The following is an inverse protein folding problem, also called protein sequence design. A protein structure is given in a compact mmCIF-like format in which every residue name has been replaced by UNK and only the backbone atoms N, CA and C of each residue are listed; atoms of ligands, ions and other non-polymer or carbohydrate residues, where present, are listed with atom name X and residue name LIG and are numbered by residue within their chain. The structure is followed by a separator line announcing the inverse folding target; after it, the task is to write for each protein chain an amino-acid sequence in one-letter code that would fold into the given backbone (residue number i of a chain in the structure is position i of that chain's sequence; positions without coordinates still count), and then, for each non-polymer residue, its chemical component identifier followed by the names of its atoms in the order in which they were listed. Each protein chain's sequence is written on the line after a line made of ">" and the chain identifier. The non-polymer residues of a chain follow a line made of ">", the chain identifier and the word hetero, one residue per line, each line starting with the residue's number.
data_IF_036375119722
#
_entry.id   IF_036375119722
#
_cell.length_a   1.000
_cell.length_b   1.000
_cell.length_c   1.000
_cell.angle_alpha   90.00
_cell.angle_beta   90.00
_cell.angle_gamma   90.00
#
_symmetry.space_group_name_H-M   'P 1'
#
loop_
_entity.id
_entity.type
_entity.pdbx_description
1 polymer ?
#
# COMPACT_ATOMS: atom_id res chain seq x y z
N UNK A 1 -44.99 23.15 17.97
CA UNK A 1 -43.87 24.01 17.73
C UNK A 1 -42.57 22.92 17.44
N UNK A 2 -42.97 22.21 16.34
CA UNK A 2 -42.13 21.30 15.43
C UNK A 2 -40.62 21.72 14.84
N UNK A 3 -39.40 21.38 15.27
CA UNK A 3 -38.10 21.74 15.13
C UNK A 3 -37.76 20.51 13.63
N UNK A 4 -38.35 20.17 12.64
CA UNK A 4 -37.77 19.40 11.63
C UNK A 4 -36.05 19.57 11.79
N UNK A 5 -35.83 18.74 12.02
CA UNK A 5 -34.30 18.24 11.89
C UNK A 5 -34.11 17.04 10.95
N UNK A 6 -33.77 18.06 9.03
CA UNK A 6 -32.83 17.63 8.06
C UNK A 6 -32.03 16.50 8.29
N UNK A 7 -32.08 15.22 8.37
CA UNK A 7 -31.68 14.49 8.12
C UNK A 7 -30.79 14.23 6.55
N UNK A 8 -29.75 14.71 6.38
CA UNK A 8 -29.61 14.73 5.06
C UNK A 8 -29.04 13.20 4.60
N UNK A 9 -29.53 12.13 4.62
CA UNK A 9 -29.05 10.62 3.78
C UNK A 9 -28.53 10.95 2.65
N UNK A 10 -27.47 10.82 2.48
CA UNK A 10 -26.09 10.35 1.09
C UNK A 10 -26.34 9.11 0.81
N UNK A 11 -27.86 8.57 0.14
CA UNK A 11 -27.99 7.82 -0.67
C UNK A 11 -27.14 7.50 -2.18
N UNK A 12 -25.74 7.14 -1.79
CA UNK A 12 -25.52 7.34 -3.43
C UNK A 12 -26.05 6.08 -4.06
N UNK A 13 -26.62 6.03 -4.85
CA UNK A 13 -26.80 4.70 -5.77
C UNK A 13 -25.94 4.28 -6.31
N UNK A 14 -25.27 3.00 -5.70
CA UNK A 14 -24.61 2.19 -6.33
C UNK A 14 -24.78 1.23 -7.38
N UNK A 15 -24.55 1.67 -8.77
CA UNK A 15 -24.78 1.17 -9.87
C UNK A 15 -24.29 -0.28 -9.94
N UNK A 16 -24.89 -1.06 -9.88
CA UNK A 16 -24.60 -2.69 -10.13
C UNK A 16 -24.50 -3.06 -11.42
N UNK A 17 -22.91 -2.59 -12.32
CA UNK A 17 -22.38 -3.22 -13.05
C UNK A 17 -21.38 -4.30 -11.85
N UNK A 18 -21.77 -5.46 -11.79
CA UNK A 18 -20.29 -6.33 -11.51
C UNK A 18 -18.88 -5.90 -12.55
N UNK A 19 -17.94 -5.83 -11.39
CA UNK A 19 -17.02 -5.75 -12.61
C UNK A 19 -16.49 -6.65 -12.76
N UNK A 20 -16.60 -8.11 -12.25
CA UNK A 20 -16.50 -9.22 -12.55
C UNK A 20 -16.79 -10.48 -13.43
N UNK A 21 -17.46 -9.78 -14.33
CA UNK A 21 -17.80 -10.60 -15.88
C UNK A 21 -16.37 -10.21 -16.64
N UNK A 22 -16.16 -9.36 -16.71
CA UNK A 22 -15.22 -8.61 -17.48
C UNK A 22 -13.39 -9.07 -17.29
N UNK A 23 -13.41 -9.69 -15.89
CA UNK A 23 -11.68 -10.33 -15.42
C UNK A 23 -11.57 -11.39 -16.34
N UNK A 24 -12.38 -12.28 -17.19
CA UNK A 24 -12.19 -13.57 -16.62
C UNK A 24 -11.44 -13.51 -18.38
N UNK A 25 -11.17 -12.69 -19.36
CA UNK A 25 -10.67 -12.33 -20.87
C UNK A 25 -9.39 -12.13 -20.66
N UNK A 26 -9.13 -11.16 -19.65
CA UNK A 26 -8.19 -10.11 -20.42
C UNK A 26 -6.75 -10.91 -19.69
N UNK A 27 -5.88 -10.51 -20.36
CA UNK A 27 -4.61 -10.76 -20.37
C UNK A 27 -3.83 -10.75 -18.96
N UNK A 28 -3.67 -11.52 -18.48
CA UNK A 28 -2.82 -11.88 -17.30
C UNK A 28 -1.45 -10.96 -17.11
N UNK A 29 -1.02 -10.05 -16.32
CA UNK A 29 0.42 -9.95 -16.05
C UNK A 29 1.16 -11.14 -15.17
N UNK A 30 2.28 -11.18 -15.55
CA UNK A 30 3.39 -11.62 -13.96
C UNK A 30 4.15 -10.88 -13.75
N UNK A 31 4.26 -10.29 -12.46
CA UNK A 31 5.68 -10.04 -11.63
C UNK A 31 6.50 -11.27 -11.37
N UNK A 32 7.77 -11.33 -11.43
CA UNK A 32 8.29 -12.22 -10.59
C UNK A 32 9.40 -11.83 -10.18
N UNK A 33 10.06 -12.39 -9.09
CA UNK A 33 11.49 -11.80 -7.72
C UNK A 33 12.94 -11.67 -8.90
N UNK A 34 12.88 -13.16 -10.12
CA UNK A 34 13.29 -12.71 -11.37
C UNK A 34 13.79 -11.18 -11.86
N UNK A 35 12.24 -10.67 -11.79
CA UNK A 35 12.68 -9.59 -12.88
C UNK A 35 12.25 -8.51 -11.81
N UNK A 36 12.03 -8.18 -10.69
CA UNK A 36 11.78 -7.86 -9.96
C UNK A 36 12.79 -7.39 -8.77
N UNK A 37 13.25 -8.67 -8.36
CA UNK A 37 14.64 -8.20 -7.16
C UNK A 37 15.85 -8.79 -7.82
N UNK A 38 15.92 -9.67 -9.44
CA UNK A 38 16.89 -9.94 -9.65
C UNK A 38 17.45 -11.84 -8.55
N UNK A 39 16.64 -12.02 -8.13
CA UNK A 39 17.02 -12.73 -7.32
C UNK A 39 15.83 -13.88 -7.26
N UNK A 40 16.50 -15.77 -8.27
CA UNK A 40 15.91 -16.63 -8.57
C UNK A 40 15.04 -17.16 -7.52
N UNK A 41 14.14 -17.96 -8.10
CA UNK A 41 12.79 -18.46 -6.91
C UNK A 41 13.00 -19.57 -5.91
N UNK A 42 14.14 -20.19 -6.26
CA UNK A 42 14.83 -20.91 -5.51
C UNK A 42 15.27 -20.91 -4.57
N UNK A 43 15.87 -19.70 -4.50
CA UNK A 43 16.23 -18.71 -3.56
C UNK A 43 15.69 -17.99 -2.07
N UNK A 44 14.69 -17.97 -2.71
CA UNK A 44 13.38 -16.93 -1.48
C UNK A 44 12.92 -17.71 -0.97
N UNK A 45 12.55 -17.89 0.35
CA UNK A 45 12.04 -18.68 1.19
C UNK A 45 10.52 -18.70 1.24
N UNK A 46 10.31 -17.14 1.27
CA UNK A 46 8.92 -16.92 1.29
C UNK A 46 7.95 -17.24 -0.06
N UNK A 47 7.05 -18.08 -0.28
CA UNK A 47 6.48 -18.68 -1.19
C UNK A 47 5.95 -17.65 -1.85
N UNK A 48 5.37 -17.13 -1.06
CA UNK A 48 4.17 -15.96 -1.69
C UNK A 48 4.70 -14.81 -2.75
N UNK A 49 6.23 -14.47 -2.35
CA UNK A 49 7.27 -13.61 -2.71
C UNK A 49 7.81 -13.96 -4.57
N UNK A 50 7.80 -15.45 -4.87
CA UNK A 50 8.07 -15.45 -5.92
C UNK A 50 7.40 -15.69 -7.03
N UNK A 51 6.33 -15.53 -7.36
CA UNK A 51 5.85 -14.64 -8.63
C UNK A 51 4.23 -14.47 -8.66
N UNK A 52 3.62 -13.71 -9.17
CA UNK A 52 2.46 -12.94 -8.89
C UNK A 52 1.84 -13.01 -10.33
N UNK A 53 1.03 -13.50 -10.74
CA UNK A 53 0.44 -13.51 -12.25
C UNK A 53 -1.03 -13.34 -11.86
N UNK A 54 -1.75 -12.07 -12.15
CA UNK A 54 -3.08 -11.73 -12.26
C UNK A 54 -3.53 -10.59 -13.27
N UNK A 55 -4.07 -9.76 -12.50
CA UNK A 55 -4.89 -8.59 -13.09
C UNK A 55 -3.83 -7.98 -14.03
N UNK A 56 -4.60 -7.21 -15.51
CA UNK A 56 -3.85 -6.34 -16.59
C UNK A 56 -3.30 -4.85 -15.85
N UNK A 57 -4.04 -4.73 -14.46
CA UNK A 57 -3.23 -3.06 -13.88
C UNK A 57 -2.81 -2.95 -13.52
N UNK A 58 -1.52 -4.64 -13.15
CA UNK A 58 -0.26 -4.46 -12.54
C UNK A 58 0.73 -3.80 -13.37
N UNK A 59 1.52 -2.88 -13.31
CA UNK A 59 2.76 -2.83 -13.83
C UNK A 59 3.82 -3.21 -13.34
N UNK A 60 4.93 -3.61 -13.88
CA UNK A 60 6.25 -4.09 -13.16
C UNK A 60 7.31 -2.42 -12.79
N UNK A 61 7.98 -3.05 -11.58
CA UNK A 61 8.55 -1.60 -11.71
C UNK A 61 9.79 -1.22 -12.40
N UNK A 62 10.52 -1.47 -13.18
CA UNK A 62 11.12 -1.30 -14.49
C UNK A 62 9.63 -0.32 -15.08
N UNK A 63 9.12 -0.53 -15.01
CA UNK A 63 8.16 0.13 -15.98
C UNK A 63 7.71 1.64 -15.47
N UNK A 64 7.37 1.39 -13.93
CA UNK A 64 7.21 2.22 -12.81
C UNK A 64 8.05 3.41 -12.67
N UNK A 65 9.31 2.45 -13.06
CA UNK A 65 10.62 3.38 -12.56
C UNK A 65 11.00 4.75 -13.58
N UNK A 66 10.46 4.19 -15.03
CA UNK A 66 10.67 4.77 -16.34
C UNK A 66 10.34 6.41 -15.96
N UNK A 67 10.89 7.35 -16.36
CA UNK A 67 10.32 8.60 -16.23
C UNK A 67 9.78 9.00 -17.35
N UNK A 68 8.60 9.67 -17.65
CA UNK A 68 7.72 9.62 -18.33
C UNK A 68 8.14 11.09 -19.77
N UNK A 69 9.39 11.77 -19.47
CA UNK A 69 10.20 12.19 -20.61
C UNK A 69 11.09 11.37 -21.27
N UNK A 70 11.06 9.99 -20.70
CA UNK A 70 12.03 8.99 -20.97
C UNK A 70 11.26 8.42 -22.39
N UNK A 71 10.29 8.05 -22.41
CA UNK A 71 9.31 7.94 -22.94
C UNK A 71 8.48 8.49 -24.23
N UNK A 72 8.31 10.11 -23.98
CA UNK A 72 8.08 10.62 -24.61
C UNK A 72 6.04 10.84 -24.36
N UNK A 73 5.40 11.65 -25.00
CA UNK A 73 4.22 11.74 -24.72
C UNK A 73 3.07 10.67 -25.80
N UNK A 74 3.90 9.82 -26.49
CA UNK A 74 3.42 9.06 -27.24
C UNK A 74 3.74 7.65 -26.47
N UNK A 75 4.61 7.95 -25.68
CA UNK A 75 4.85 6.47 -25.30
C UNK A 75 4.52 6.30 -23.89
N UNK A 76 4.15 7.29 -23.51
CA UNK A 76 3.64 7.46 -22.20
C UNK A 76 1.69 6.78 -22.34
N UNK A 77 0.95 7.54 -23.67
CA UNK A 77 -0.25 7.21 -24.00
C UNK A 77 0.04 6.04 -24.19
N UNK A 78 1.00 4.99 -25.31
CA UNK A 78 0.74 4.13 -25.76
C UNK A 78 0.86 2.89 -24.13
N UNK A 79 1.87 3.19 -23.22
CA UNK A 79 1.91 2.52 -22.25
C UNK A 79 0.70 2.28 -21.10
N UNK A 80 -0.06 3.59 -21.06
CA UNK A 80 -1.60 3.37 -20.41
C UNK A 80 -2.37 2.81 -21.33
N UNK A 81 -2.98 2.75 -22.58
CA UNK A 81 -3.35 2.13 -23.53
C UNK A 81 -3.39 0.56 -23.51
N UNK A 82 -2.11 0.12 -23.48
CA UNK A 82 -1.79 -1.08 -23.09
C UNK A 82 -1.81 -1.68 -22.10
N UNK A 83 -1.83 -1.14 -20.75
CA UNK A 83 -2.03 -1.27 -19.72
C UNK A 83 -3.60 -1.68 -19.26
N UNK A 84 -4.44 -0.40 -19.83
CA UNK A 84 -5.94 -0.55 -18.83
C UNK A 84 -6.58 -1.26 -20.41
N UNK A 85 -6.05 -1.60 -21.40
CA UNK A 85 -6.98 -1.82 -22.41
C UNK A 85 -8.10 -1.45 -23.35
N UNK A 86 -7.06 0.18 -23.43
CA UNK A 86 -7.91 0.67 -24.40
C UNK A 86 -7.39 1.71 -25.22
N UNK A 87 -7.82 2.79 -26.20
CA UNK A 87 -7.31 3.13 -27.54
C UNK A 87 -7.34 4.17 -27.85
N UNK A 88 -7.16 5.42 -27.00
CA UNK A 88 -7.01 6.34 -26.62
C UNK A 88 -6.54 7.16 -27.95
N UNK A 89 -6.79 8.22 -28.78
CA UNK A 89 -5.35 9.32 -29.59
C UNK A 89 -5.07 10.11 -28.55
N UNK A 90 -4.12 10.75 -29.10
CA UNK A 90 -2.93 11.71 -28.10
C UNK A 90 -3.89 12.79 -28.17
N UNK A 91 -4.53 13.70 -29.49
CA UNK A 91 -5.08 14.68 -29.20
C UNK A 91 -6.45 14.78 -27.64
N UNK A 92 -7.14 13.54 -27.64
CA UNK A 92 -7.69 14.13 -26.11
C UNK A 92 -7.07 13.59 -24.77
N UNK A 93 -5.88 13.50 -24.76
CA UNK A 93 -5.02 13.83 -23.54
C UNK A 93 -3.85 13.94 -23.24
N UNK A 94 -3.22 14.68 -24.33
CA UNK A 94 -2.43 15.27 -24.42
C UNK A 94 -1.81 16.15 -23.39
N UNK A 95 -2.74 17.40 -23.05
CA UNK A 95 -2.54 18.57 -21.82
C UNK A 95 -2.40 17.86 -21.09
N UNK A 96 -2.89 16.45 -20.61
CA UNK A 96 -2.95 15.70 -19.31
C UNK A 96 -1.88 15.01 -19.16
N UNK A 97 -1.21 14.48 -20.28
CA UNK A 97 0.33 13.80 -20.08
C UNK A 97 1.23 14.59 -20.33
N UNK A 98 1.34 15.57 -21.32
CA UNK A 98 2.25 16.77 -20.98
C UNK A 98 2.90 17.66 -19.64
N UNK A 99 2.04 17.47 -18.73
CA UNK A 99 1.96 18.06 -17.38
C UNK A 99 2.51 16.86 -16.50
N UNK A 100 2.66 16.22 -16.67
CA UNK A 100 3.54 14.46 -15.98
C UNK A 100 4.94 14.69 -16.86
N UNK A 101 5.20 15.06 -17.92
CA UNK A 101 6.48 14.95 -18.55
C UNK A 101 6.85 16.29 -17.91
N UNK A 102 6.06 17.28 -17.46
CA UNK A 102 6.89 18.78 -17.66
C UNK A 102 7.29 19.04 -16.12
N UNK A 103 6.89 17.97 -15.39
CA UNK A 103 7.05 17.95 -13.42
C UNK A 103 8.50 16.60 -13.59
N UNK A 104 9.17 16.01 -14.69
CA UNK A 104 9.83 14.77 -14.97
C UNK A 104 9.40 13.96 -13.28
N UNK A 105 7.64 13.48 -13.76
CA UNK A 105 7.06 11.93 -13.08
C UNK A 105 7.63 11.49 -13.54
N UNK A 106 7.76 9.76 -12.93
CA UNK A 106 7.66 8.37 -13.53
C UNK A 106 6.73 8.30 -13.71
N UNK A 107 6.63 6.88 -14.79
CA UNK A 107 5.52 6.27 -15.28
C UNK A 107 4.42 5.71 -14.04
N UNK A 108 5.65 5.24 -13.22
CA UNK A 108 4.02 4.72 -11.93
C UNK A 108 3.06 5.87 -11.22
N UNK A 109 4.09 6.88 -11.24
CA UNK A 109 2.91 8.33 -10.16
C UNK A 109 2.38 8.58 -11.84
N UNK A 110 2.65 8.95 -12.68
CA UNK A 110 1.29 9.17 -13.86
C UNK A 110 0.07 7.92 -14.01
N UNK A 111 0.74 6.73 -14.12
CA UNK A 111 -0.15 5.48 -13.85
C UNK A 111 -0.83 5.38 -12.61
N UNK A 112 -0.57 5.88 -11.34
CA UNK A 112 -1.38 5.80 -10.02
C UNK A 112 -2.09 7.12 -10.12
N UNK A 113 -2.10 8.21 -10.61
CA UNK A 113 -3.00 9.56 -10.44
C UNK A 113 -4.22 9.26 -11.41
N UNK A 114 -3.86 8.72 -12.88
CA UNK A 114 -4.49 8.56 -14.09
C UNK A 114 -5.42 7.05 -14.44
N UNK A 115 -4.96 6.18 -13.95
CA UNK A 115 -5.46 4.90 -13.72
C UNK A 115 -6.84 4.67 -13.44
N UNK A 116 -7.73 5.80 -12.31
CA UNK A 116 -8.99 5.41 -11.88
C UNK A 116 -10.10 6.02 -12.89
N UNK A 117 -9.46 7.44 -13.46
CA UNK A 117 -10.19 8.03 -14.47
C UNK A 117 -10.11 8.26 -15.52
N UNK A 118 -9.29 7.27 -15.89
CA UNK A 118 -8.61 7.10 -17.39
C UNK A 118 -9.97 6.95 -18.32
N UNK A 119 -10.96 6.10 -17.88
CA UNK A 119 -12.39 6.05 -18.60
C UNK A 119 -13.15 7.24 -18.60
N UNK A 120 -12.56 8.89 -18.17
CA UNK A 120 -13.61 9.91 -17.98
C UNK A 120 -12.43 10.84 -17.93
N UNK A 121 -11.74 11.11 -18.81
CA UNK A 121 -10.46 12.35 -19.53
C UNK A 121 -10.67 13.15 -18.97
N UNK A 122 -11.58 14.02 -19.40
CA UNK A 122 -12.54 15.37 -19.42
C UNK A 122 -12.52 15.84 -17.38
N UNK A 123 -12.98 15.01 -16.59
CA UNK A 123 -12.85 15.21 -15.31
C UNK A 123 -11.77 14.83 -14.44
N UNK A 124 -10.65 14.42 -14.93
CA UNK A 124 -9.70 13.95 -14.42
C UNK A 124 -9.00 15.28 -13.57
N UNK A 125 -8.58 16.21 -14.44
CA UNK A 125 -7.84 17.45 -13.23
C UNK A 125 -8.78 17.91 -12.53
N UNK A 126 -10.06 18.30 -12.92
CA UNK A 126 -11.15 18.88 -11.90
C UNK A 126 -10.92 17.61 -10.50
N UNK A 127 -10.99 16.40 -10.59
CA UNK A 127 -11.20 15.68 -9.32
C UNK A 127 -10.30 15.37 -8.87
N UNK A 128 -8.87 15.42 -9.13
CA UNK A 128 -7.58 15.24 -8.41
C UNK A 128 -7.41 16.56 -7.62
N UNK A 129 -7.75 17.83 -8.29
CA UNK A 129 -8.12 19.31 -7.43
C UNK A 129 -8.82 19.19 -6.36
N UNK A 130 -9.80 18.73 -6.62
CA UNK A 130 -11.45 18.92 -5.16
C UNK A 130 -10.95 18.02 -4.30
N UNK A 131 -10.04 16.63 -4.75
CA UNK A 131 -9.91 15.53 -3.46
C UNK A 131 -8.41 15.94 -3.17
N UNK A 132 -7.44 16.44 -3.82
CA UNK A 132 -6.80 17.25 -2.94
C UNK A 132 -6.91 18.71 -1.84
N UNK A 133 -7.56 19.44 -2.42
CA UNK A 133 -8.64 20.42 -1.68
C UNK A 133 -8.83 19.79 -0.34
N UNK A 134 -9.72 18.56 -0.81
CA UNK A 134 -10.75 18.25 0.45
C UNK A 134 -9.71 17.56 1.09
N UNK A 135 -8.39 16.73 1.49
CA UNK A 135 -7.71 16.13 2.07
C UNK A 135 -7.32 17.31 2.59
N UNK A 136 -6.92 18.48 1.98
CA UNK A 136 -6.23 19.23 2.72
C UNK A 136 -6.58 20.13 3.70
N UNK A 137 -8.14 20.32 3.31
CA UNK A 137 -8.56 20.75 4.73
C UNK A 137 -9.42 19.92 5.75
N UNK A 138 -9.62 18.85 5.20
CA UNK A 138 -9.67 18.02 6.50
C UNK A 138 -8.64 17.99 7.12
N UNK A 139 -7.03 17.70 7.06
CA UNK A 139 -6.15 17.63 7.81
C UNK A 139 -6.13 18.98 8.63
N UNK A 140 -6.31 20.02 7.48
CA UNK A 140 -6.19 21.43 8.72
C UNK A 140 -7.35 21.86 9.81
N UNK A 141 -8.04 20.77 9.13
CA UNK A 141 -9.47 21.03 10.73
C UNK A 141 -9.28 20.01 11.93
N UNK A 142 -8.24 19.03 11.37
CA UNK A 142 -8.21 18.11 12.16
C UNK A 142 -7.48 18.49 13.47
N UNK A 143 -6.53 19.85 13.54
CA UNK A 143 -5.89 20.11 14.49
C UNK A 143 -6.69 21.58 14.69
N UNK A 144 -7.10 21.39 16.21
CA UNK A 144 -7.67 22.46 16.55
C UNK A 144 -6.84 23.00 17.71
N UNK A 145 -6.17 24.24 18.09
CA UNK A 145 -5.54 24.79 19.11
C UNK A 145 -4.42 23.68 19.62
N UNK A 146 -4.03 23.18 18.68
CA UNK A 146 -2.62 21.70 18.77
C UNK A 146 -2.85 20.90 19.49
N UNK A 147 -4.80 20.67 19.33
CA UNK A 147 -5.48 19.19 19.81
C UNK A 147 -5.96 18.81 18.30
N UNK A 148 -5.22 17.26 18.46
CA UNK A 148 -6.17 16.50 17.60
C UNK A 148 -8.04 16.60 17.89
N UNK A 149 -8.91 17.12 17.05
CA UNK A 149 -10.09 17.05 17.34
C UNK A 149 -10.76 15.97 16.62
N UNK A 150 -10.32 15.52 15.31
CA UNK A 150 -10.58 14.01 14.58
C UNK A 150 -9.84 13.00 14.80
N UNK A 151 -10.01 11.66 15.26
CA UNK A 151 -9.57 10.69 14.89
C UNK A 151 -9.79 9.91 14.06
N UNK A 152 -10.91 9.91 13.07
CA UNK A 152 -11.15 9.11 12.16
C UNK A 152 -10.49 9.99 10.72
N UNK A 153 -9.22 10.38 10.86
CA UNK A 153 -8.25 10.76 10.09
C UNK A 153 -7.81 9.72 9.12
N UNK A 154 -7.81 9.60 8.14
CA UNK A 154 -6.87 8.38 6.94
C UNK A 154 -5.76 9.06 6.97
N UNK A 155 -4.74 7.97 6.53
CA UNK A 155 -3.07 7.76 6.65
C UNK A 155 -2.93 9.12 5.42
N UNK A 156 -2.04 9.78 5.40
CA UNK A 156 -1.78 10.63 4.35
C UNK A 156 -1.13 10.24 2.90
N UNK A 157 -0.87 9.26 2.88
CA UNK A 157 -0.09 8.69 2.40
C UNK A 157 0.08 7.04 2.21
N UNK A 158 -0.52 5.92 0.88
CA UNK A 158 -0.63 4.76 0.84
C UNK A 158 0.13 4.15 -0.09
N UNK A 159 0.96 2.97 -0.35
CA UNK A 159 1.16 2.30 -1.26
C UNK A 159 0.47 1.79 -2.20
N UNK A 160 0.65 2.44 -3.65
CA UNK A 160 -0.46 1.55 -4.44
C UNK A 160 0.47 0.42 -5.18
N UNK A 161 0.09 -0.24 -5.14
CA UNK A 161 0.79 -2.11 -5.19
C UNK A 161 0.95 -2.36 -6.73
N UNK A 162 0.01 -1.75 -7.11
CA UNK A 162 -0.25 -1.65 -8.68
C UNK A 162 0.71 -0.79 -9.75
N UNK A 163 0.61 0.74 -9.28
CA UNK A 163 1.51 1.60 -9.64
C UNK A 163 3.04 1.60 -9.01
N UNK A 164 3.02 0.30 -8.06
CA UNK A 164 4.64 0.37 -7.04
C UNK A 164 5.14 1.89 -6.59
N UNK A 165 3.80 2.92 -6.55
CA UNK A 165 4.16 3.80 -5.78
C UNK A 165 3.46 4.44 -4.52
N UNK A 166 4.16 5.35 -3.66
CA UNK A 166 3.58 5.54 -2.72
C UNK A 166 2.76 6.92 -3.26
N UNK A 167 1.53 7.16 -3.19
CA UNK A 167 0.66 7.83 -3.24
C UNK A 167 -0.06 8.61 -2.18
N UNK A 168 -1.07 10.26 -2.09
CA UNK A 168 -1.63 10.49 -1.13
C UNK A 168 -3.07 9.72 -1.08
N UNK A 169 -3.23 9.41 -0.12
CA UNK A 169 -4.65 8.80 0.09
C UNK A 169 -5.53 9.11 -0.47
N UNK A 170 -6.07 10.60 -1.27
CA UNK A 170 -7.25 10.77 -1.77
C UNK A 170 -6.99 10.35 -2.91
N UNK A 171 -6.20 9.88 -3.62
CA UNK A 171 -5.86 9.23 -4.89
C UNK A 171 -6.33 7.89 -5.03
N UNK A 172 -6.79 7.10 -4.31
CA UNK A 172 -6.39 5.81 -3.41
C UNK A 172 -7.79 5.32 -3.52
N UNK A 173 -8.67 6.41 -2.50
CA UNK A 173 -10.13 5.96 -2.08
C UNK A 173 -10.52 4.86 -2.13
N UNK A 174 -10.14 3.48 -2.05
CA UNK A 174 -10.35 2.10 -1.88
C UNK A 174 -10.32 1.68 -0.17
N UNK A 175 -10.66 0.32 -0.24
CA UNK A 175 -10.38 -0.31 0.87
C UNK A 175 -8.83 -0.27 0.87
N UNK A 176 -8.16 -0.36 1.96
CA UNK A 176 -6.70 -0.31 2.12
C UNK A 176 -6.15 -1.56 3.04
N UNK A 177 -5.26 -2.36 2.42
CA UNK A 177 -4.52 -3.52 3.23
C UNK A 177 -3.30 -2.81 4.24
N UNK A 178 -3.43 -2.64 5.66
CA UNK A 178 -2.31 -2.90 6.46
C UNK A 178 -1.54 -3.50 6.41
N UNK A 179 -0.36 -3.11 6.22
CA UNK A 179 1.10 -4.19 6.36
C UNK A 179 1.15 -3.93 7.93
N UNK A 180 1.60 -5.13 8.92
CA UNK A 180 2.49 -4.92 10.42
C UNK A 180 2.87 -5.52 10.52
N UNK A 181 4.16 -5.35 11.19
CA UNK A 181 5.59 -6.11 10.88
C UNK A 181 6.19 -6.06 12.81
N UNK A 182 7.43 -6.74 12.82
CA UNK A 182 7.87 -7.07 14.11
C UNK A 182 8.89 -6.35 13.46
N UNK A 183 10.02 -5.77 14.69
CA UNK A 183 10.94 -4.72 14.19
C UNK A 183 12.32 -5.80 14.40
N UNK A 184 13.57 -5.89 14.10
CA UNK A 184 14.38 -6.32 13.59
C UNK A 184 15.38 -5.85 14.22
N UNK A 185 16.54 -6.47 14.88
CA UNK A 185 17.51 -5.43 15.53
C UNK A 185 18.26 -4.54 14.30
N UNK A 186 18.43 -3.56 15.10
CA UNK A 186 19.18 -2.10 14.49
C UNK A 186 20.26 -2.86 13.15
N UNK A 187 21.27 -3.22 14.20
CA UNK A 187 22.32 -4.01 13.56
C UNK A 187 22.19 -5.28 12.25
N UNK A 188 20.66 -5.67 11.84
CA UNK A 188 19.80 -6.57 10.79
C UNK A 188 19.27 -5.28 10.18
N UNK A 189 18.99 -4.08 10.38
CA UNK A 189 18.51 -3.08 9.15
C UNK A 189 19.27 -2.54 8.31
N UNK A 190 18.49 -1.95 7.18
CA UNK A 190 18.85 -1.22 6.36
C UNK A 190 18.14 0.03 6.29
N UNK A 191 18.76 0.98 5.58
CA UNK A 191 17.81 2.34 5.32
C UNK A 191 18.16 2.64 3.51
N UNK A 192 16.87 2.03 3.39
CA UNK A 192 16.87 1.90 1.40
C UNK A 192 16.27 3.25 1.37
N UNK A 193 17.21 3.97 0.14
CA UNK A 193 16.24 5.04 -0.61
C UNK A 193 15.64 4.27 -2.04
N UNK A 194 14.62 4.35 -1.94
CA UNK A 194 13.62 3.93 -3.26
C UNK A 194 13.17 4.98 -4.17
N UNK A 195 12.69 4.58 -5.42
CA UNK A 195 11.37 5.57 -6.23
C UNK A 195 10.31 4.94 -5.90
N UNK A 196 10.03 4.25 -5.05
CA UNK A 196 8.95 3.97 -4.41
C UNK A 196 7.94 4.61 -3.60
N UNK A 197 8.93 5.83 -3.19
CA UNK A 197 8.36 6.84 -2.10
C UNK A 197 9.19 8.18 -2.81
N UNK A 198 9.42 8.14 -4.16
CA UNK A 198 10.08 9.06 -5.10
C UNK A 198 11.59 9.42 -4.52
N UNK A 199 12.10 8.63 -3.97
CA UNK A 199 13.50 9.10 -2.70
C UNK A 199 13.46 10.26 -1.68
N UNK A 200 12.24 10.24 -1.33
CA UNK A 200 11.84 11.41 -0.04
C UNK A 200 12.31 10.98 0.70
N UNK A 201 12.63 10.02 1.56
CA UNK A 201 13.05 9.39 3.06
C UNK A 201 12.99 7.77 2.63
N UNK A 202 14.29 7.47 3.45
CA UNK A 202 14.90 5.98 3.58
C UNK A 202 13.85 5.73 4.29
N UNK A 203 13.81 4.00 4.20
CA UNK A 203 13.00 2.70 4.45
C UNK A 203 13.10 1.96 5.20
N UNK A 204 13.26 2.36 6.67
CA UNK A 204 14.24 1.24 7.33
C UNK A 204 13.26 -0.45 7.29
N UNK A 205 14.28 -0.88 6.20
CA UNK A 205 13.78 -2.54 6.59
C UNK A 205 15.33 -3.84 6.92
N UNK A 206 14.34 -4.63 6.95
CA UNK A 206 15.49 -5.56 7.23
C UNK A 206 16.42 -5.96 5.86
N UNK A 207 17.87 -6.26 6.62
CA UNK A 207 18.50 -6.58 5.30
C UNK A 207 18.59 -7.54 4.61
N UNK A 208 17.76 -8.26 4.12
CA UNK A 208 17.60 -9.80 3.19
C UNK A 208 15.67 -9.33 2.86
N UNK A 209 15.19 -8.07 3.41
CA UNK A 209 14.31 -7.99 3.10
C UNK A 209 14.03 -7.06 1.43
N UNK A 210 13.48 -7.26 0.43
CA UNK A 210 12.73 -5.95 -0.90
C UNK A 210 11.79 -5.63 -1.03
N UNK A 211 11.07 -4.54 -0.97
CA UNK A 211 9.87 -4.31 -1.31
C UNK A 211 9.45 -4.47 -2.13
N UNK A 212 9.91 -4.75 -3.69
CA UNK A 212 9.10 -5.24 -4.33
C UNK A 212 9.17 -6.45 -4.74
N UNK A 213 9.82 -7.50 -3.68
CA UNK A 213 9.50 -9.27 -3.01
C UNK A 213 8.12 -9.07 -1.97
N UNK A 214 8.43 -8.13 -1.11
CA UNK A 214 6.76 -7.89 -0.18
C UNK A 214 5.94 -7.36 -1.39
N UNK A 215 5.41 -6.68 -2.52
CA UNK A 215 5.33 -5.95 -3.06
C UNK A 215 4.18 -7.43 -3.99
N UNK A 216 5.09 -8.27 -4.21
CA UNK A 216 4.53 -9.77 -5.26
C UNK A 216 4.04 -10.19 -4.12
N UNK A 217 4.20 -10.68 -2.84
CA UNK A 217 3.78 -11.27 -1.75
C UNK A 217 2.06 -10.21 -1.14
N UNK A 218 2.24 -8.96 -1.33
CA UNK A 218 0.62 -8.29 -1.04
C UNK A 218 -0.16 -8.56 -2.38
N UNK A 219 0.13 -8.76 -3.48
CA UNK A 219 -0.34 -8.75 -4.46
C UNK A 219 -0.80 -10.37 -4.57
N UNK A 220 -0.53 -11.25 -3.97
CA UNK A 220 -0.61 -13.02 -3.86
C UNK A 220 -1.63 -12.47 -2.24
N UNK A 221 -1.80 -11.75 -1.85
CA UNK A 221 -2.58 -12.23 -0.22
C UNK A 221 -4.07 -12.26 -0.87
N UNK A 222 -4.32 -13.18 0.27
CA UNK A 222 -6.03 -13.94 0.11
C UNK A 222 -6.40 -13.03 1.24
N UNK A 223 -7.43 -13.10 0.93
CA UNK A 223 -9.07 -12.48 2.21
C UNK A 223 -9.63 -13.68 2.37
N UNK A 224 -10.08 -14.23 3.26
CA UNK A 224 -11.20 -15.01 3.34
C UNK A 224 -12.75 -13.91 3.48
N UNK A 225 -12.84 -12.68 3.43
CA UNK A 225 -13.62 -11.83 3.28
C UNK A 225 -13.58 -11.37 2.25
N UNK A 226 -13.07 -10.81 1.12
CA UNK A 226 -12.83 -10.14 0.09
C UNK A 226 -12.33 -10.98 -1.08
N UNK A 227 -13.26 -10.43 -1.96
CA UNK A 227 -13.10 -10.96 -3.24
C UNK A 227 -11.99 -10.66 -3.96
N UNK A 228 -11.05 -9.24 -3.43
CA UNK A 228 -10.45 -8.46 -3.93
C UNK A 228 -8.66 -8.57 -3.70
N UNK A 229 -7.87 -8.56 -4.36
CA UNK A 229 -6.37 -8.53 -4.43
C UNK A 229 -6.31 -7.09 -3.98
N UNK A 230 -4.73 -7.40 -3.14
CA UNK A 230 -4.41 -6.08 -2.47
C UNK A 230 -3.65 -4.93 -3.30
N UNK A 231 -4.69 -4.02 -3.78
CA UNK A 231 -5.01 -2.89 -4.70
C UNK A 231 -3.73 -1.99 -3.71
N UNK A 232 -4.12 -1.53 -2.59
CA UNK A 232 -3.36 -0.41 -1.97
C UNK A 232 -3.26 -1.16 -0.19
N UNK A 233 -1.77 -0.70 -0.40
CA UNK A 233 -1.44 -1.19 0.77
C UNK A 233 -1.17 -0.20 1.57
N UNK A 234 -0.85 -0.14 4.07
CA UNK A 234 0.05 1.02 3.90
C UNK A 234 0.84 -0.03 5.14
N UNK A 235 1.88 1.32 4.80
CA UNK A 235 3.01 0.42 5.38
C UNK A 235 3.98 1.41 6.39
N UNK A 236 4.11 1.36 7.79
CA UNK A 236 4.19 2.62 8.60
C UNK A 236 5.53 3.05 7.80
N UNK A 237 6.25 2.38 7.60
CA UNK A 237 7.87 2.21 7.31
C UNK A 237 7.78 3.32 5.97
N UNK A 238 7.48 2.80 4.81
CA UNK A 238 6.78 2.63 3.41
C UNK A 238 6.33 4.54 3.72
N UNK A 239 4.84 4.65 4.15
CA UNK A 239 3.82 5.20 3.91
C UNK A 239 4.21 6.74 4.96
N UNK A 240 4.99 6.79 5.96
CA UNK A 240 5.39 7.71 6.89
C UNK A 240 6.66 8.27 6.24
N UNK A 241 6.62 9.32 6.57
CA UNK A 241 8.02 9.95 6.38
C UNK A 241 8.81 9.75 7.68
N UNK A 242 9.47 9.34 6.52
CA UNK A 242 11.04 8.72 7.92
C UNK A 242 12.45 9.61 8.01
N UNK A 243 12.89 9.49 9.29
CA UNK A 243 13.91 10.23 9.46
C UNK A 243 15.14 9.88 8.74
N UNK A 244 16.22 11.29 8.43
CA UNK A 244 17.21 10.89 7.26
C UNK A 244 16.78 11.34 5.96
N UNK A 245 15.61 11.88 5.63
CA UNK A 245 14.58 12.49 4.54
C UNK A 245 15.08 13.67 4.02
N UNK A 246 14.96 14.46 2.81
CA UNK A 246 15.33 15.46 2.58
C UNK A 246 14.49 16.86 3.29
N UNK A 247 13.48 16.48 3.93
CA UNK A 247 12.93 17.70 4.71
C UNK A 247 12.21 17.04 5.93
N UNK A 248 13.17 17.06 7.41
CA UNK A 248 13.12 17.05 8.34
C UNK A 248 11.80 17.92 9.21
N UNK A 249 11.51 19.08 8.92
CA UNK A 249 10.93 19.97 9.46
C UNK A 249 9.38 19.53 8.88
N UNK A 250 9.33 19.39 7.60
CA UNK A 250 8.23 18.56 7.33
C UNK A 250 7.47 17.75 7.71
N UNK A 251 8.81 16.54 8.34
CA UNK A 251 8.35 15.14 8.66
C UNK A 251 8.20 15.81 10.31
N UNK A 252 8.54 16.43 11.06
CA UNK A 252 7.77 16.48 12.28
C UNK A 252 6.61 17.19 12.34
N UNK A 253 6.10 18.25 11.11
CA UNK A 253 4.62 18.78 11.00
C UNK A 253 3.82 17.51 10.66
N UNK A 254 3.84 16.95 9.65
CA UNK A 254 3.22 15.64 9.62
C UNK A 254 3.09 14.51 10.66
N UNK A 255 4.07 14.45 11.30
CA UNK A 255 3.90 13.71 12.48
C UNK A 255 2.98 14.01 13.49
N UNK A 256 2.98 15.27 13.81
CA UNK A 256 1.86 15.96 14.85
C UNK A 256 0.25 15.29 14.89
N UNK A 257 -0.26 15.40 13.21
CA UNK A 257 -1.36 14.59 12.76
C UNK A 257 -0.84 13.11 12.80
N UNK A 258 -0.43 12.60 11.98
CA UNK A 258 -0.25 11.30 10.93
C UNK A 258 0.13 9.85 12.03
N UNK A 259 0.87 10.49 13.18
CA UNK A 259 1.67 9.00 14.17
C UNK A 259 0.44 9.14 14.78
N UNK A 260 0.05 9.75 15.85
CA UNK A 260 -1.26 10.10 16.98
C UNK A 260 -2.58 9.34 15.95
N UNK A 261 -2.91 9.50 14.76
CA UNK A 261 -3.72 8.86 14.00
C UNK A 261 -3.58 7.33 13.38
N UNK A 262 -2.33 6.91 13.57
CA UNK A 262 -2.44 5.39 12.90
C UNK A 262 -3.28 4.38 13.30
N UNK A 263 -3.46 4.31 14.34
CA UNK A 263 -4.96 3.41 14.84
C UNK A 263 -6.13 3.36 14.22
N UNK A 264 -6.53 4.38 12.87
CA UNK A 264 -7.26 4.72 12.97
C UNK A 264 -7.19 3.98 10.96
N UNK A 265 -5.86 3.54 10.85
CA UNK A 265 -5.85 2.99 9.23
C UNK A 265 -6.52 1.49 9.42
N UNK A 266 -5.44 1.23 11.05
CA UNK A 266 -5.93 -0.15 11.47
C UNK A 266 -7.46 -0.90 11.06
N UNK A 267 -8.49 0.30 11.88
CA UNK A 267 -9.44 0.12 12.08
C UNK A 267 -10.36 0.39 10.80
N UNK A 268 -9.59 0.87 9.65
CA UNK A 268 -10.28 1.51 8.51
C UNK A 268 -10.16 0.55 7.35
N UNK A 269 -8.81 -0.86 7.79
CA UNK A 269 -8.28 -1.58 6.53
C UNK A 269 -9.00 -3.53 7.27
N UNK A 270 -9.68 -3.72 6.57
CA UNK A 270 -10.64 -5.13 6.39
C UNK A 270 -9.51 -6.23 6.75
N UNK A 271 -8.43 -5.81 6.08
CA UNK A 271 -7.13 -7.09 6.18
C UNK A 271 -6.03 -6.15 6.07
N UNK A 272 -5.65 -7.32 6.83
CA UNK A 272 -3.98 -6.96 7.50
C UNK A 272 -2.99 -8.04 7.65
N UNK A 273 -1.70 -7.98 6.67
CA UNK A 273 -1.08 -9.03 6.59
C UNK A 273 0.11 -8.58 7.54
N UNK A 274 0.60 -9.62 8.61
CA UNK A 274 1.82 -9.67 9.91
C UNK A 274 2.72 -10.48 9.65
N UNK A 275 3.95 -9.54 9.44
CA UNK A 275 4.92 -10.21 9.85
C UNK A 275 5.75 -10.22 11.00
N UNK A 276 5.58 -11.83 11.34
CA UNK A 276 6.02 -11.67 13.11
C UNK A 276 7.90 -11.86 13.22
N UNK A 277 8.30 -12.10 12.90
CA UNK A 277 9.72 -12.40 12.25
C UNK A 277 10.65 -11.46 11.63
N UNK A 278 9.91 -10.16 11.32
CA UNK A 278 9.96 -8.88 10.98
C UNK A 278 9.75 -8.71 9.58
N UNK A 279 9.42 -7.36 8.77
CA UNK A 279 8.96 -7.25 7.48
C UNK A 279 9.77 -8.08 6.34
N UNK A 280 8.75 -8.53 5.93
CA UNK A 280 9.28 -9.48 4.27
C UNK A 280 10.22 -10.71 4.75
N UNK A 281 10.03 -11.00 6.23
CA UNK A 281 10.89 -11.94 6.45
C UNK A 281 10.19 -13.26 6.45
N UNK A 282 10.86 -14.75 6.90
CA UNK A 282 10.08 -15.68 6.44
C UNK A 282 9.88 -15.87 8.14
N UNK A 283 8.65 -16.19 7.93
CA UNK A 283 7.62 -16.55 9.11
C UNK A 283 8.85 -18.27 10.21
N UNK A 284 9.99 -17.72 10.66
CA UNK A 284 10.37 -18.82 11.24
C UNK A 284 10.77 -18.42 12.18
N UNK A 285 10.14 -18.71 13.45
CA UNK A 285 10.17 -18.05 14.73
C UNK A 285 10.89 -19.66 15.82
N UNK A 286 11.53 -18.80 16.91
CA UNK A 286 11.68 -19.69 17.83
C UNK A 286 10.88 -19.12 18.86
N UNK A 287 11.30 -20.01 20.09
CA UNK A 287 11.06 -20.04 21.36
C UNK A 287 11.29 -18.73 22.00
N UNK A 288 12.57 -18.41 21.84
CA UNK A 288 13.60 -17.00 22.60
C UNK A 288 12.94 -15.81 21.82
N UNK A 289 12.16 -15.91 20.22
CA UNK A 289 11.37 -14.47 19.54
C UNK A 289 10.33 -14.49 20.77
N UNK A 290 9.46 -15.15 21.06
CA UNK A 290 8.51 -14.59 21.95
C UNK A 290 9.09 -13.95 23.39
N UNK A 291 10.53 -14.25 23.74
CA UNK A 291 10.73 -13.70 25.09
C UNK A 291 11.37 -12.49 24.51
N UNK A 292 11.67 -11.85 23.21
CA UNK A 292 12.32 -10.18 22.53
C UNK A 292 11.16 -9.26 22.79
N UNK A 293 11.64 -8.59 23.55
CA UNK A 293 11.33 -7.20 23.60
C UNK A 293 10.40 -6.35 22.27
N UNK A 294 11.10 -7.12 21.11
CA UNK A 294 10.42 -6.72 19.70
C UNK A 294 9.48 -8.01 19.26
N UNK A 295 9.16 -8.69 19.85
CA UNK A 295 8.18 -9.65 19.34
C UNK A 295 6.86 -9.00 19.01
N UNK A 296 6.87 -9.43 17.69
CA UNK A 296 5.18 -8.74 17.60
C UNK A 296 3.60 -9.18 18.36
N UNK A 297 4.01 -9.76 19.32
CA UNK A 297 3.09 -10.00 20.40
C UNK A 297 3.08 -9.32 21.28
N UNK A 298 4.05 -8.38 21.47
CA UNK A 298 4.82 -7.92 23.03
C UNK A 298 4.71 -6.14 22.84
N UNK A 299 4.72 -5.76 21.26
CA UNK A 299 4.67 -4.52 21.36
C UNK A 299 3.36 -3.77 21.35
N UNK A 300 3.69 -2.24 21.87
CA UNK A 300 2.43 -1.40 22.54
C UNK A 300 1.37 -1.76 21.52
N UNK A 301 1.68 -1.76 19.90
CA UNK A 301 1.04 -1.04 18.73
C UNK A 301 -0.06 -2.40 19.05
N UNK A 302 0.44 -4.09 19.15
CA UNK A 302 -0.07 -4.77 18.77
C UNK A 302 -1.99 -4.75 19.05
N UNK A 303 -2.57 -4.20 19.95
CA UNK A 303 -4.19 -3.72 20.20
C UNK A 303 -4.71 -3.07 19.09
N UNK A 304 -3.69 -2.21 18.53
CA UNK A 304 -4.87 -1.28 17.12
C UNK A 304 -3.92 -1.91 15.73
N UNK A 305 -3.26 -3.45 15.64
CA UNK A 305 -2.76 -3.88 14.77
C UNK A 305 -3.59 -5.01 14.37
N UNK A 306 -3.93 -5.46 16.08
CA UNK A 306 -4.80 -7.04 15.33
C UNK A 306 -5.88 -6.31 14.43
N UNK A 307 -6.34 -7.46 13.76
CA UNK A 307 -7.51 -7.75 13.32
C UNK A 307 -8.04 -9.29 13.09
N UNK A 308 -9.70 -9.18 13.57
CA UNK A 308 -10.12 -10.18 13.85
C UNK A 308 -9.80 -11.78 13.08
N UNK A 309 -9.09 -11.59 12.11
CA UNK A 309 -8.21 -12.56 11.20
C UNK A 309 -7.17 -12.00 10.40
N UNK A 310 -6.02 -12.07 11.28
CA UNK A 310 -4.78 -11.56 10.02
C UNK A 310 -4.11 -12.49 9.29
N UNK A 311 -3.98 -11.97 8.47
CA UNK A 311 -3.48 -12.55 6.94
C UNK A 311 -1.53 -13.10 7.51
N UNK A 312 -1.05 -14.15 7.47
CA UNK A 312 0.13 -14.86 7.86
C UNK A 312 0.41 -14.27 6.66
N UNK A 313 1.81 -13.11 7.08
CA UNK A 313 3.38 -12.85 6.37
C UNK A 313 4.28 -14.24 6.39
N UNK A 314 4.97 -13.81 5.37
CA UNK A 314 6.70 -14.61 5.28
C UNK A 314 6.39 -15.95 5.34
N UNK A 315 5.02 -16.75 4.72
CA UNK A 315 4.95 -18.37 4.54
C UNK A 315 5.77 -18.79 3.53
N UNK A 316 6.48 -19.81 3.88
CA UNK A 316 7.62 -20.65 3.78
C UNK A 316 6.82 -21.65 3.20
N UNK A 317 7.59 -22.16 1.65
CA UNK A 317 7.69 -23.30 1.17
C UNK A 317 7.74 -24.88 1.47
N UNK A 318 8.26 -24.55 2.58
CA UNK A 318 7.80 -26.10 3.62
C UNK A 318 7.68 -24.98 5.53
N UNK A 319 7.11 -25.88 5.97
CA UNK A 319 6.66 -25.65 7.33
C UNK A 319 7.88 -26.70 7.94
N UNK A 320 8.52 -25.74 8.57
CA UNK A 320 9.83 -26.33 9.20
C UNK A 320 9.90 -25.49 10.70
N UNK A 321 8.63 -25.05 11.38
CA UNK A 321 8.21 -24.70 12.53
C UNK A 321 8.60 -25.46 13.59
N UNK A 322 9.00 -25.91 14.80
CA UNK A 322 9.17 -26.88 15.47
C UNK A 322 8.11 -26.26 16.26
N UNK A 323 7.18 -27.75 16.48
CA UNK A 323 5.85 -28.33 17.01
C UNK A 323 5.37 -27.62 17.95
N UNK A 324 6.01 -27.11 19.24
CA UNK A 324 6.26 -26.30 20.45
C UNK A 324 6.06 -24.81 20.12
N UNK A 325 7.14 -24.07 19.17
CA UNK A 325 6.81 -23.00 18.78
C UNK A 325 5.63 -22.72 18.15
N UNK A 326 5.18 -23.51 17.32
CA UNK A 326 3.60 -23.61 16.33
C UNK A 326 2.64 -23.13 17.31
N UNK A 327 2.71 -24.39 18.25
CA UNK A 327 1.52 -24.13 19.69
C UNK A 327 1.38 -23.15 20.48
N UNK A 328 2.94 -22.86 20.77
CA UNK A 328 3.23 -21.36 20.92
C UNK A 328 2.36 -19.79 20.30
N UNK A 329 2.98 -19.92 19.20
CA UNK A 329 1.96 -19.13 18.03
C UNK A 329 0.96 -18.79 18.33
N UNK A 330 0.40 -20.27 17.48
CA UNK A 330 -1.31 -20.27 17.51
C UNK A 330 -1.77 -19.84 19.29
N UNK A 331 -1.51 -20.22 20.12
CA UNK A 331 -2.24 -19.95 21.19
C UNK A 331 -1.66 -18.02 21.55
N UNK A 332 -0.82 -17.31 21.38
CA UNK A 332 -0.86 -15.86 21.26
C UNK A 332 -1.68 -15.75 20.11
N UNK A 333 -1.85 -16.24 19.07
CA UNK A 333 -2.63 -15.77 18.13
C UNK A 333 -4.27 -15.67 18.47
N UNK A 334 -4.32 -17.04 18.65
CA UNK A 334 -6.18 -16.93 19.68
C UNK A 334 -6.33 -16.37 20.12
N UNK A 335 -5.37 -15.86 21.29
CA UNK A 335 -5.54 -15.37 22.59
C UNK A 335 -5.84 -13.83 22.04
N UNK A 336 -5.16 -12.79 21.15
CA UNK A 336 -5.63 -11.66 20.48
C UNK A 336 -6.92 -11.19 20.28
N UNK A 337 -7.48 -12.74 19.71
CA UNK A 337 -8.55 -12.49 18.60
C UNK A 337 -9.70 -12.81 20.00
N UNK A 338 -9.42 -12.84 21.18
CA UNK A 338 -10.68 -13.00 22.01
C UNK A 338 -10.85 -12.07 22.83
N UNK A 339 -10.28 -10.99 22.41
CA UNK A 339 -10.32 -8.56 23.20
C UNK A 339 -11.09 -8.45 22.32
#
# INVERSE_FOLDING_TARGET
>A
MDIEGESHNLSEEASGHSDDEEYASAPKITLSSLTEANREESTIPVLKQWSYTGARKVIPSALADTFCADLGVDGVLEKLNTTLGTSYALDSVISILDSYIARNDDFGTAYAYLRRYWSDIPTIEHELRTLEEKDREMRRNAIVDGRITNRDVPPRRVWDLYANRVVPYWVARKYLWGISHAWVDDENRVDVMTPINGYEWPVPIPKDANLDLIRIEMLNAQSRYTLHTAEYAWLDVLCLRQEGGKDEALRVEEWKLDVPTIGSMYALAPNVVCYFNGLGQPLDLTLSDFESDRCWFRRAWTLQEVTYHPIIGGEMVQDVMEKEVRRKFDEQLTSLQEI
#
